data_IF_486957185026
#
_entry.id   IF_486957185026
#
_cell.length_a   1.000
_cell.length_b   1.000
_cell.length_c   1.000
_cell.angle_alpha   90.00
_cell.angle_beta   90.00
_cell.angle_gamma   90.00
#
_symmetry.space_group_name_H-M   'P 1'
#
loop_
_entity.id
_entity.type
_entity.pdbx_description
1 polymer ?
#
# COMPACT_ATOMS: atom_id res chain seq x y z
N UNK A 1 12.18 31.23 -57.03
CA UNK A 1 11.68 30.48 -55.43
C UNK A 1 11.86 30.70 -53.78
N UNK A 2 11.21 31.31 -53.38
CA UNK A 2 11.89 31.69 -51.90
C UNK A 2 11.94 30.47 -51.35
N UNK A 3 12.92 29.92 -50.47
CA UNK A 3 13.02 28.38 -49.74
C UNK A 3 11.92 28.95 -48.37
N UNK A 4 10.94 27.99 -48.21
CA UNK A 4 9.70 27.70 -47.08
C UNK A 4 11.10 27.65 -46.05
N UNK A 5 10.94 28.26 -45.08
CA UNK A 5 11.34 27.98 -43.51
C UNK A 5 10.54 27.14 -42.65
N UNK A 6 10.95 26.26 -42.06
CA UNK A 6 9.96 25.47 -41.46
C UNK A 6 9.59 26.50 -39.99
N UNK A 7 8.57 26.25 -39.71
CA UNK A 7 7.99 26.95 -38.40
C UNK A 7 8.61 26.51 -37.25
N UNK A 8 9.42 27.68 -36.42
CA UNK A 8 10.09 27.63 -35.69
C UNK A 8 9.03 26.69 -34.57
N UNK A 9 9.48 26.03 -33.93
CA UNK A 9 8.89 25.26 -32.50
C UNK A 9 8.75 26.23 -31.31
N UNK A 10 7.66 26.57 -31.18
CA UNK A 10 7.60 27.32 -29.91
C UNK A 10 8.01 27.04 -28.92
N UNK A 11 9.56 27.30 -28.14
CA UNK A 11 9.81 26.89 -27.00
C UNK A 11 9.15 26.90 -25.62
N UNK A 12 7.94 27.19 -25.67
CA UNK A 12 6.93 27.59 -24.33
C UNK A 12 5.95 26.32 -24.27
N UNK A 13 6.08 25.30 -25.68
CA UNK A 13 5.24 24.25 -25.78
C UNK A 13 6.01 22.88 -24.72
N UNK A 14 7.09 23.49 -24.50
CA UNK A 14 8.09 22.31 -23.66
C UNK A 14 7.47 21.85 -22.03
N UNK A 15 7.02 21.01 -21.70
CA UNK A 15 6.47 20.97 -20.43
C UNK A 15 7.46 21.16 -19.69
N UNK A 16 7.40 21.35 -18.35
CA UNK A 16 8.67 21.70 -17.60
C UNK A 16 8.94 20.04 -17.23
N UNK A 17 10.45 19.79 -17.16
CA UNK A 17 10.59 18.57 -16.51
C UNK A 17 9.72 18.54 -15.01
N UNK A 18 9.43 17.17 -14.76
CA UNK A 18 8.90 17.39 -13.50
C UNK A 18 10.16 17.38 -12.50
N UNK A 19 9.61 17.96 -11.18
CA UNK A 19 10.81 17.87 -10.50
C UNK A 19 11.11 16.16 -9.48
N UNK A 20 12.31 16.17 -9.33
CA UNK A 20 13.06 15.35 -8.79
C UNK A 20 12.51 14.67 -7.56
N UNK A 21 11.42 14.09 -7.57
CA UNK A 21 10.95 13.44 -6.21
C UNK A 21 11.86 12.82 -5.14
N UNK A 22 11.80 13.29 -3.59
CA UNK A 22 13.16 13.21 -2.80
C UNK A 22 12.90 11.70 -2.41
N UNK A 23 14.54 11.09 -2.73
CA UNK A 23 14.51 9.45 -2.61
C UNK A 23 14.08 9.61 -1.19
N UNK A 24 12.98 8.06 -1.15
CA UNK A 24 12.68 7.77 0.35
C UNK A 24 11.14 7.79 0.31
N UNK A 25 10.54 8.59 -0.72
CA UNK A 25 8.54 8.94 -0.59
C UNK A 25 8.27 7.68 -1.30
N UNK A 26 8.78 7.21 -2.33
CA UNK A 26 8.37 6.03 -2.74
C UNK A 26 8.27 4.32 -1.43
N UNK A 27 9.48 4.37 -0.86
CA UNK A 27 9.83 3.41 -0.39
C UNK A 27 9.05 3.75 1.13
N UNK A 28 8.77 4.67 1.41
CA UNK A 28 7.86 5.19 2.32
C UNK A 28 6.01 5.08 2.09
N UNK A 29 6.23 4.98 1.28
CA UNK A 29 4.55 4.99 0.75
C UNK A 29 4.25 3.51 0.62
N UNK A 30 5.62 2.87 -0.04
CA UNK A 30 5.27 1.28 -0.06
C UNK A 30 5.10 0.23 1.03
N UNK A 31 6.10 1.33 1.83
CA UNK A 31 5.74 0.64 3.79
C UNK A 31 4.26 0.88 4.18
N UNK A 32 4.00 1.88 4.02
CA UNK A 32 2.46 2.65 4.84
C UNK A 32 1.50 1.63 4.46
N UNK A 33 1.74 1.68 2.48
CA UNK A 33 0.68 0.52 1.78
C UNK A 33 0.73 -0.90 2.45
N UNK A 34 1.85 -1.60 2.63
CA UNK A 34 2.35 -3.09 3.31
C UNK A 34 1.28 -2.60 4.67
N UNK A 35 1.55 -2.21 5.65
CA UNK A 35 1.03 -1.56 6.49
C UNK A 35 -0.07 -1.77 6.93
N UNK A 36 -1.10 -0.95 5.96
CA UNK A 36 -2.21 -0.52 5.77
C UNK A 36 -3.29 -1.97 5.16
N UNK A 37 -2.36 -3.09 4.35
CA UNK A 37 -2.39 -4.35 4.33
C UNK A 37 -2.92 -5.05 5.09
N UNK A 38 -1.70 -5.06 5.93
CA UNK A 38 -1.78 -5.78 7.48
C UNK A 38 -2.80 -5.78 7.98
N UNK A 39 -3.09 -4.11 8.80
CA UNK A 39 -4.15 -3.80 9.21
C UNK A 39 -5.46 -4.02 8.66
N UNK A 40 -5.98 -3.87 7.42
CA UNK A 40 -7.10 -4.49 6.58
C UNK A 40 -7.04 -6.41 6.73
N UNK A 41 -6.13 -7.05 6.81
CA UNK A 41 -6.12 -8.59 6.70
C UNK A 41 -6.20 -9.02 8.11
N UNK A 42 -6.09 -8.12 9.11
CA UNK A 42 -6.21 -8.08 10.74
C UNK A 42 -7.55 -8.60 10.57
N UNK A 43 -8.26 -7.31 10.15
CA UNK A 43 -9.85 -7.33 10.32
C UNK A 43 -10.55 -8.49 9.69
N UNK A 44 -9.72 -8.80 8.41
CA UNK A 44 -10.75 -9.83 7.41
C UNK A 44 -10.95 -11.16 8.29
N UNK A 45 -9.13 -11.04 9.04
CA UNK A 45 -8.74 -12.43 9.46
C UNK A 45 -9.71 -12.96 10.91
N UNK A 46 -9.96 -11.94 11.79
CA UNK A 46 -10.53 -11.56 12.82
C UNK A 46 -11.76 -12.49 13.44
N UNK A 47 -13.08 -12.56 12.54
CA UNK A 47 -14.13 -13.45 12.57
C UNK A 47 -13.55 -14.98 12.49
N UNK A 48 -12.68 -15.18 11.80
CA UNK A 48 -12.29 -16.68 11.67
C UNK A 48 -11.69 -17.46 12.69
N UNK A 49 -11.48 -16.57 13.70
CA UNK A 49 -10.82 -16.50 15.20
C UNK A 49 -11.83 -16.55 16.02
N UNK A 50 -13.16 -15.60 15.48
CA UNK A 50 -13.56 -16.06 16.44
C UNK A 50 -14.56 -16.88 16.67
N UNK A 51 -15.21 -17.65 15.10
CA UNK A 51 -15.90 -18.91 15.26
C UNK A 51 -15.32 -20.06 15.70
N UNK A 52 -13.89 -20.10 15.52
CA UNK A 52 -13.33 -21.22 16.53
C UNK A 52 -13.54 -21.27 18.01
N UNK A 53 -14.70 -22.12 18.04
CA UNK A 53 -15.13 -22.60 19.47
C UNK A 53 -14.03 -22.70 20.56
N UNK A 54 -14.17 -23.47 21.98
CA UNK A 54 -13.21 -24.04 23.02
C UNK A 54 -12.64 -25.42 22.63
N UNK A 55 -12.59 -25.24 20.63
CA UNK A 55 -12.31 -26.87 20.67
C UNK A 55 -11.14 -26.80 19.60
N UNK A 56 -9.94 -27.33 20.18
CA UNK A 56 -9.02 -27.37 18.64
C UNK A 56 -7.54 -26.43 19.55
N UNK A 57 -6.33 -26.54 18.26
CA UNK A 57 -5.18 -25.67 18.56
C UNK A 57 -5.14 -24.28 19.06
N UNK A 58 -6.14 -23.71 18.59
CA UNK A 58 -6.70 -21.82 18.85
C UNK A 58 -7.65 -22.15 19.48
N UNK A 59 -8.28 -22.51 20.93
CA UNK A 59 -9.69 -22.89 21.61
C UNK A 59 -9.27 -22.78 23.01
N UNK A 60 -8.32 -22.09 23.24
CA UNK A 60 -8.02 -22.13 24.76
C UNK A 60 -8.35 -20.83 25.42
N UNK A 61 -8.77 -21.17 26.82
CA UNK A 61 -9.60 -20.45 27.83
C UNK A 61 -9.04 -18.84 28.18
N UNK A 62 -9.54 -18.00 28.94
CA UNK A 62 -9.86 -17.00 28.80
C UNK A 62 -8.15 -16.15 28.62
N UNK A 63 -6.59 -16.82 28.96
CA UNK A 63 -5.45 -16.00 28.59
C UNK A 63 -5.31 -15.99 27.04
N UNK A 64 -5.55 -17.34 26.55
CA UNK A 64 -5.22 -17.20 25.15
C UNK A 64 -6.40 -16.38 24.54
N UNK A 65 -7.59 -15.95 24.87
CA UNK A 65 -8.29 -14.89 24.33
C UNK A 65 -7.78 -13.63 24.35
N UNK A 66 -7.28 -12.95 25.11
CA UNK A 66 -6.41 -12.08 25.55
C UNK A 66 -5.57 -11.57 24.25
N UNK A 67 -4.10 -12.85 24.23
CA UNK A 67 -3.36 -12.79 23.37
C UNK A 67 -3.78 -12.59 21.88
N UNK A 68 -5.18 -13.54 21.35
CA UNK A 68 -5.43 -14.32 20.66
C UNK A 68 -5.34 -12.55 18.97
N UNK A 69 -5.52 -11.74 19.65
CA UNK A 69 -5.77 -10.56 18.43
C UNK A 69 -4.11 -9.86 18.32
N UNK A 70 -3.18 -10.35 19.27
CA UNK A 70 -2.01 -10.32 18.70
C UNK A 70 -1.20 -11.26 17.76
N UNK A 71 -2.12 -12.06 17.60
CA UNK A 71 -1.15 -13.86 16.71
C UNK A 71 -1.94 -13.15 15.56
N UNK A 72 -3.25 -12.51 15.84
CA UNK A 72 -3.68 -12.67 14.36
C UNK A 72 -3.01 -11.60 13.60
N UNK A 73 -2.72 -10.07 14.09
CA UNK A 73 -1.80 -9.09 14.04
C UNK A 73 -0.69 -9.49 13.20
N UNK A 74 0.33 -10.62 13.78
CA UNK A 74 1.09 -10.93 13.31
C UNK A 74 1.15 -11.94 11.88
N UNK A 75 -0.25 -12.95 12.15
CA UNK A 75 -0.52 -13.13 10.80
C UNK A 75 -0.65 -12.73 9.96
N UNK A 76 -1.30 -11.78 9.70
CA UNK A 76 -1.60 -10.52 8.98
C UNK A 76 -0.46 -9.84 8.40
N UNK A 77 0.77 -9.75 9.40
CA UNK A 77 1.48 -8.79 8.15
C UNK A 77 2.55 -9.85 7.62
N UNK A 78 2.46 -11.15 8.01
CA UNK A 78 3.30 -12.19 7.47
C UNK A 78 2.56 -12.56 5.84
N UNK A 79 1.08 -12.44 6.25
CA UNK A 79 0.58 -12.76 4.66
C UNK A 79 0.95 -11.06 3.72
N UNK A 80 0.98 -10.06 4.28
CA UNK A 80 1.28 -9.17 3.71
C UNK A 80 2.71 -8.80 2.78
N UNK A 81 3.65 -9.49 3.96
CA UNK A 81 4.76 -9.37 3.35
C UNK A 81 5.19 -10.11 2.65
N UNK A 82 4.36 -11.35 2.36
CA UNK A 82 4.48 -12.56 1.96
C UNK A 82 3.99 -12.41 0.46
N UNK A 83 3.49 -11.37 -0.12
CA UNK A 83 2.85 -10.90 -1.47
C UNK A 83 0.74 -10.50 -1.30
N UNK A 84 0.50 -10.43 0.19
CA UNK A 84 -0.56 -9.90 0.23
C UNK A 84 -2.00 -10.52 -0.60
N UNK A 85 -3.00 -9.48 -0.78
CA UNK A 85 -3.93 -10.06 -1.49
C UNK A 85 -3.75 -7.99 -2.79
N UNK A 86 -2.70 -7.80 -2.63
CA UNK A 86 -2.61 -6.90 -3.57
C UNK A 86 -3.80 -5.30 -3.60
N UNK A 87 -3.87 -5.15 -2.01
CA UNK A 87 -3.98 -3.84 -1.46
C UNK A 87 -2.86 -3.22 -0.93
N UNK A 88 -2.06 -3.71 -0.93
CA UNK A 88 -0.58 -2.37 -1.38
C UNK A 88 -0.94 -1.68 -2.11
N UNK A 89 -0.71 -2.72 -3.22
CA UNK A 89 0.09 -1.83 -4.79
C UNK A 89 -1.35 -1.16 -4.93
N UNK A 90 -2.60 -1.14 -4.63
CA UNK A 90 -3.58 0.00 -5.15
C UNK A 90 -3.66 0.55 -4.17
N UNK A 91 -3.18 0.70 -2.66
CA UNK A 91 -3.28 1.55 -1.92
C UNK A 91 -1.66 2.65 -2.54
N UNK A 92 -0.47 2.32 -2.46
CA UNK A 92 0.45 2.70 -3.34
C UNK A 92 0.27 3.37 -4.50
N UNK A 93 -0.31 2.99 -5.07
CA UNK A 93 -0.54 3.52 -6.85
C UNK A 93 -1.36 5.03 -6.66
N UNK A 94 -2.07 4.78 -5.42
CA UNK A 94 -2.81 5.83 -4.92
C UNK A 94 -2.41 7.05 -4.40
N UNK A 95 -1.23 6.89 -2.92
CA UNK A 95 -0.51 7.77 -2.60
C UNK A 95 0.05 8.14 -3.65
N UNK A 96 1.28 8.02 -4.59
CA UNK A 96 1.79 8.79 -5.53
C UNK A 96 0.92 9.10 -6.28
N UNK A 97 -0.32 8.56 -6.77
CA UNK A 97 -1.29 9.94 -7.92
C UNK A 97 -1.42 11.16 -7.07
N UNK A 98 -1.73 11.14 -5.26
CA UNK A 98 -1.69 12.13 -4.79
C UNK A 98 -0.99 13.58 -4.23
N UNK A 99 0.40 12.26 -4.16
CA UNK A 99 1.57 13.28 -4.33
C UNK A 99 2.06 14.31 -5.27
N UNK A 100 1.58 13.47 -6.54
CA UNK A 100 2.00 14.34 -8.17
C UNK A 100 0.59 15.18 -8.23
N UNK A 101 -0.78 14.93 -7.80
CA UNK A 101 -1.26 16.18 -7.46
C UNK A 101 -0.99 17.42 -6.86
N UNK A 102 -0.18 17.66 -6.13
CA UNK A 102 0.36 18.42 -4.70
C UNK A 102 1.64 19.11 -4.97
N UNK A 103 2.77 18.45 -6.39
CA UNK A 103 3.62 19.20 -6.95
C UNK A 103 3.29 19.95 -8.21
#
# INVERSE_FOLDING_TARGET
>A
MPPLLPPAADPRLAAPPAAPRPPGSEAAAARAARDFEAMALGALLQPMFEGLGKGGAFGGGTAEEMWRPMLVNEFARVIAAGGGLGIADAVMRQMLAMQEQRA
#
